data_IF_841930119048
#
_entry.id   IF_841930119048
#
_cell.length_a   1.000
_cell.length_b   1.000
_cell.length_c   1.000
_cell.angle_alpha   90.00
_cell.angle_beta   90.00
_cell.angle_gamma   90.00
#
_symmetry.space_group_name_H-M   'P 1'
#
loop_
_entity.id
_entity.type
_entity.pdbx_description
1 polymer ?
#
# COMPACT_ATOMS: atom_id res chain seq x y z
N UNK A 1 13.51 -12.61 27.73
CA UNK A 1 12.76 -13.23 26.50
C UNK A 1 14.03 -13.07 25.75
N UNK A 2 14.16 -13.88 24.59
CA UNK A 2 15.39 -13.69 23.90
C UNK A 2 14.97 -13.52 22.46
N UNK A 3 16.43 -13.15 21.67
CA UNK A 3 15.96 -12.44 20.25
C UNK A 3 15.55 -13.62 19.36
N UNK A 4 15.15 -14.71 19.63
CA UNK A 4 14.57 -16.14 19.49
C UNK A 4 13.45 -16.26 19.31
N UNK A 5 12.75 -15.47 20.52
CA UNK A 5 10.88 -15.17 20.22
C UNK A 5 10.89 -14.65 19.33
N UNK A 6 11.65 -13.04 18.96
CA UNK A 6 11.20 -12.29 18.11
C UNK A 6 11.79 -12.70 16.47
N UNK A 7 12.76 -13.82 16.35
CA UNK A 7 12.56 -13.96 14.92
C UNK A 7 12.05 -15.47 14.38
N UNK A 8 11.04 -16.01 15.44
CA UNK A 8 10.10 -16.50 15.16
C UNK A 8 8.76 -16.15 14.95
N UNK A 9 8.52 -14.65 15.27
CA UNK A 9 7.49 -13.38 15.29
C UNK A 9 7.96 -12.96 13.87
N UNK A 10 8.52 -12.91 13.76
CA UNK A 10 9.34 -12.16 12.28
C UNK A 10 8.96 -13.37 10.85
N UNK A 11 9.75 -14.61 11.51
CA UNK A 11 9.08 -15.74 10.30
C UNK A 11 7.61 -15.77 9.87
N UNK A 12 6.84 -15.66 10.78
CA UNK A 12 5.22 -15.58 10.67
C UNK A 12 5.18 -13.89 9.41
N UNK A 13 5.58 -13.12 9.75
CA UNK A 13 5.66 -12.11 8.54
C UNK A 13 5.94 -12.71 7.47
N UNK A 14 7.37 -13.23 7.16
CA UNK A 14 7.88 -13.79 6.40
C UNK A 14 6.72 -15.23 5.29
N UNK A 15 5.95 -15.53 5.88
CA UNK A 15 5.07 -16.09 5.38
C UNK A 15 3.69 -16.04 4.64
N UNK A 16 3.29 -14.39 5.18
CA UNK A 16 2.16 -13.66 4.81
C UNK A 16 2.92 -13.06 3.34
N UNK A 17 4.15 -12.78 3.10
CA UNK A 17 4.43 -11.81 2.17
C UNK A 17 4.88 -12.74 0.68
N UNK A 18 4.66 -13.88 0.52
CA UNK A 18 4.24 -14.08 -0.52
C UNK A 18 2.74 -14.38 -0.85
N UNK A 19 1.67 -14.36 -0.02
CA UNK A 19 0.08 -13.83 -0.27
C UNK A 19 0.00 -13.03 -0.71
N UNK A 20 1.19 -11.52 -0.53
CA UNK A 20 0.78 -10.14 -0.51
C UNK A 20 1.47 -9.90 -2.21
N UNK A 21 2.51 -10.88 -2.03
CA UNK A 21 3.02 -10.50 -3.86
C UNK A 21 2.31 -11.56 -4.74
N UNK A 22 1.28 -11.87 -4.58
CA UNK A 22 0.43 -12.68 -5.34
C UNK A 22 -1.01 -11.68 -5.63
N UNK A 23 -1.42 -11.43 -4.17
CA UNK A 23 -2.80 -10.36 -4.28
C UNK A 23 -2.06 -8.83 -4.82
N UNK A 24 -0.81 -8.38 -5.07
CA UNK A 24 0.55 -6.76 -5.73
C UNK A 24 -0.35 -7.63 -6.99
N UNK A 25 0.17 -9.02 -7.41
CA UNK A 25 0.52 -9.26 -9.01
C UNK A 25 -1.21 -9.08 -9.51
N UNK A 26 -2.01 -9.89 -8.85
CA UNK A 26 -3.03 -9.84 -9.28
C UNK A 26 -3.94 -8.84 -9.52
N UNK A 27 -3.39 -7.68 -8.87
CA UNK A 27 -4.26 -6.85 -8.68
C UNK A 27 -3.53 -5.48 -9.96
N UNK A 28 -2.28 -6.21 -10.17
CA UNK A 28 -1.79 -5.23 -11.40
C UNK A 28 -2.27 -5.78 -13.03
N UNK A 29 -2.49 -6.73 -12.67
CA UNK A 29 -3.18 -7.49 -14.31
C UNK A 29 -4.53 -6.89 -14.33
N UNK A 30 -5.75 -7.11 -13.32
CA UNK A 30 -6.37 -5.99 -13.23
C UNK A 30 -6.53 -4.83 -13.33
N UNK A 31 -5.37 -3.88 -12.99
CA UNK A 31 -5.59 -2.56 -13.56
C UNK A 31 -4.93 -2.70 -14.79
N UNK A 32 -4.06 -3.37 -15.33
CA UNK A 32 -4.04 -3.24 -16.79
C UNK A 32 -5.54 -3.72 -17.60
N UNK A 33 -6.23 -4.59 -17.10
CA UNK A 33 -7.07 -4.90 -18.11
C UNK A 33 -8.38 -3.61 -17.95
N UNK A 34 -8.54 -2.87 -16.64
CA UNK A 34 -9.35 -2.15 -16.61
C UNK A 34 -9.11 -0.69 -17.36
N UNK A 35 -7.37 -0.43 -17.62
CA UNK A 35 -7.28 0.65 -18.47
C UNK A 35 -7.58 0.06 -20.11
N UNK A 36 -7.57 -1.28 -20.76
CA UNK A 36 -7.81 -1.39 -21.60
C UNK A 36 -9.30 -1.45 -22.03
N UNK A 37 -10.12 -1.73 -21.08
CA UNK A 37 -11.53 -1.64 -21.36
C UNK A 37 -12.28 -0.65 -20.49
N UNK A 38 -12.31 0.52 -21.22
CA UNK A 38 -13.90 1.37 -20.85
C UNK A 38 -14.72 0.41 -20.10
N UNK A 39 -15.51 -0.22 -21.19
CA UNK A 39 -17.08 -0.97 -21.00
C UNK A 39 -16.69 -2.01 -19.85
N UNK A 40 -15.59 -2.38 -19.44
CA UNK A 40 -15.08 -3.21 -18.07
C UNK A 40 -15.17 -2.38 -16.88
N UNK A 41 -14.66 -1.30 -16.77
CA UNK A 41 -14.22 -0.17 -16.05
C UNK A 41 -14.88 0.02 -14.15
N UNK A 42 -16.47 -0.64 -14.71
CA UNK A 42 -16.79 -0.36 -13.53
C UNK A 42 -16.88 -1.89 -12.29
N UNK A 43 -17.07 -2.93 -13.44
CA UNK A 43 -16.58 -3.71 -12.67
C UNK A 43 -15.37 -4.15 -12.12
N UNK A 44 -14.31 -3.82 -13.34
CA UNK A 44 -13.18 -3.80 -12.87
C UNK A 44 -12.47 -2.81 -11.13
N UNK A 45 -13.46 -1.53 -11.54
CA UNK A 45 -13.52 -1.09 -9.98
C UNK A 45 -14.34 -1.72 -9.17
N UNK A 46 -14.88 -2.53 -8.68
CA UNK A 46 -15.14 -3.27 -7.71
C UNK A 46 -14.70 -4.07 -7.39
N UNK A 47 -14.55 -4.96 -8.61
CA UNK A 47 -13.11 -6.09 -8.15
C UNK A 47 -11.83 -5.43 -7.28
N UNK A 48 -11.55 -4.70 -8.09
CA UNK A 48 -10.08 -3.83 -7.05
C UNK A 48 -10.33 -3.27 -5.88
N UNK A 49 -11.43 -2.61 -5.87
CA UNK A 49 -11.87 -2.68 -4.04
C UNK A 49 -11.57 -3.72 -3.43
N UNK A 50 -12.62 -4.98 -3.71
CA UNK A 50 -12.75 -5.80 -2.64
C UNK A 50 -11.33 -6.60 -2.74
N UNK A 51 -10.48 -6.63 -3.80
CA UNK A 51 -8.96 -7.16 -3.56
C UNK A 51 -7.90 -5.88 -2.83
N UNK A 52 -8.60 -4.84 -2.85
CA UNK A 52 -7.79 -3.80 -2.07
C UNK A 52 -8.24 -3.75 -0.70
N UNK A 53 -9.39 -4.17 -0.16
CA UNK A 53 -10.05 -4.64 1.35
C UNK A 53 -8.85 -5.80 1.48
N UNK A 54 -8.79 -7.15 0.68
CA UNK A 54 -8.29 -7.92 1.18
C UNK A 54 -6.55 -7.94 1.39
N UNK A 55 -6.14 -6.95 0.27
CA UNK A 55 -4.23 -6.95 0.92
C UNK A 55 -4.17 -5.41 2.28
N UNK A 56 -5.43 -4.69 2.41
CA UNK A 56 -5.53 -4.13 3.45
C UNK A 56 -5.52 -4.96 4.90
N UNK A 57 -6.34 -5.57 4.85
CA UNK A 57 -6.73 -6.80 5.70
C UNK A 57 -5.23 -7.44 6.22
N UNK A 58 -4.53 -8.22 5.67
CA UNK A 58 -3.32 -8.28 5.17
C UNK A 58 -2.16 -7.87 6.03
N UNK A 59 -2.04 -6.63 5.45
CA UNK A 59 -1.05 -5.61 6.02
C UNK A 59 -1.44 -5.92 7.19
N UNK A 60 -2.82 -5.37 7.99
CA UNK A 60 -2.82 -5.08 9.21
C UNK A 60 -2.64 -6.06 10.18
N UNK A 61 -2.58 -7.24 10.11
CA UNK A 61 -2.40 -8.78 10.10
C UNK A 61 -0.76 -8.67 10.07
N UNK A 62 -0.39 -8.51 9.13
CA UNK A 62 1.69 -8.49 9.06
C UNK A 62 2.13 -7.23 9.74
N UNK A 63 1.59 -6.31 9.86
CA UNK A 63 1.60 -4.80 10.83
C UNK A 63 1.61 -5.48 12.02
N UNK A 64 0.75 -6.18 12.32
CA UNK A 64 0.41 -6.86 13.96
C UNK A 64 1.50 -7.50 14.12
N UNK A 65 2.02 -8.34 13.31
CA UNK A 65 2.76 -9.66 14.00
C UNK A 65 4.40 -8.73 14.01
N UNK A 66 5.04 -7.71 13.10
CA UNK A 66 6.21 -6.93 13.39
C UNK A 66 5.94 -6.33 14.69
N UNK A 67 4.86 -5.67 14.95
CA UNK A 67 4.39 -4.60 16.04
C UNK A 67 5.02 -5.85 17.25
N UNK A 68 4.43 -7.00 17.65
CA UNK A 68 5.12 -8.10 18.35
C UNK A 68 6.24 -8.12 18.53
N UNK A 69 6.67 -8.43 17.26
CA UNK A 69 8.37 -8.38 17.78
C UNK A 69 9.16 -7.06 18.03
N UNK A 70 8.52 -5.76 17.57
CA UNK A 70 8.63 -4.52 18.16
C UNK A 70 8.42 -4.40 20.01
N UNK A 71 7.44 -5.15 19.96
CA UNK A 71 7.31 -4.84 21.66
C UNK A 71 8.15 -5.73 22.42
N UNK A 72 8.60 -7.41 21.71
CA UNK A 72 9.09 -8.23 22.33
C UNK A 72 10.92 -7.88 22.79
N UNK A 73 11.43 -6.77 21.66
CA UNK A 73 12.74 -6.14 21.40
C UNK A 73 13.02 -5.08 21.45
N UNK A 74 11.57 -4.30 22.75
CA UNK A 74 11.57 -2.85 22.86
C UNK A 74 12.21 -2.04 21.59
N UNK A 75 11.84 -2.15 20.21
CA UNK A 75 12.26 -1.97 19.05
C UNK A 75 11.47 -0.59 18.97
N UNK A 76 11.42 0.64 18.66
CA UNK A 76 10.88 1.73 18.02
C UNK A 76 10.80 1.92 16.62
N UNK A 77 11.60 1.21 16.16
CA UNK A 77 10.95 1.30 14.14
C UNK A 77 10.50 0.08 14.37
N UNK A 78 10.34 -0.76 14.80
CA UNK A 78 9.19 -1.88 14.35
C UNK A 78 7.41 -1.45 14.78
N UNK A 79 7.75 -0.72 15.62
CA UNK A 79 6.47 -0.48 16.57
C UNK A 79 6.07 0.81 15.72
N UNK A 80 6.72 1.93 15.23
CA UNK A 80 6.81 2.75 14.00
C UNK A 80 6.00 2.28 12.74
N UNK A 81 7.04 1.38 12.36
CA UNK A 81 6.21 0.52 11.24
C UNK A 81 4.81 0.01 11.49
N UNK A 82 4.70 -0.53 12.02
CA UNK A 82 3.18 -0.98 12.53
C UNK A 82 1.95 0.27 12.53
N UNK A 83 2.47 1.12 13.23
CA UNK A 83 1.26 2.13 13.46
C UNK A 83 1.30 3.05 11.71
N UNK A 84 2.00 3.34 11.56
CA UNK A 84 2.77 4.02 9.98
C UNK A 84 1.85 2.91 8.54
N UNK A 85 2.46 1.70 8.74
CA UNK A 85 1.98 0.75 7.16
C UNK A 85 0.30 1.37 7.96
N UNK A 86 -0.44 0.83 8.89
CA UNK A 86 -1.92 0.83 9.04
C UNK A 86 -2.48 2.01 8.40
N UNK A 87 -2.10 3.24 9.27
CA UNK A 87 -2.63 4.27 8.84
C UNK A 87 -2.55 4.77 7.38
N UNK A 88 -1.09 4.56 6.93
CA UNK A 88 -0.83 4.53 5.61
C UNK A 88 -2.12 3.99 4.92
N UNK A 89 -2.13 2.76 4.93
CA UNK A 89 -2.96 1.94 4.00
C UNK A 89 -4.16 1.99 3.84
N UNK A 90 -5.03 1.63 4.71
CA UNK A 90 -6.20 2.94 5.26
C UNK A 90 -6.57 3.74 4.24
N UNK A 91 -5.68 5.24 4.34
CA UNK A 91 -5.68 6.21 3.79
C UNK A 91 -5.80 6.15 2.14
N UNK A 92 -4.74 5.42 1.95
CA UNK A 92 -4.53 4.73 0.62
C UNK A 92 -6.08 4.02 -0.23
N UNK A 93 -5.98 2.95 0.48
CA UNK A 93 -7.24 1.89 0.08
C UNK A 93 -8.56 3.02 0.30
N UNK A 94 -8.41 4.00 0.94
CA UNK A 94 -9.93 4.78 1.08
C UNK A 94 -9.73 5.89 0.01
N UNK A 95 -8.59 6.23 0.09
CA UNK A 95 -8.50 7.35 -1.24
C UNK A 95 -8.86 6.99 -2.35
N UNK A 96 -8.15 5.97 -2.99
CA UNK A 96 -8.05 5.36 -4.50
C UNK A 96 -9.41 4.96 -4.33
N UNK A 97 -10.28 4.19 -3.72
CA UNK A 97 -11.23 3.89 -4.44
C UNK A 97 -12.39 4.95 -4.22
N UNK A 98 -11.97 6.23 -3.94
CA UNK A 98 -13.07 7.49 -3.53
C UNK A 98 -12.73 7.78 -4.27
N UNK A 99 -11.63 8.28 -5.26
CA UNK A 99 -11.28 9.11 -6.76
C UNK A 99 -11.70 7.94 -7.84
N UNK A 100 -11.48 6.51 -7.48
CA UNK A 100 -11.90 5.99 -8.16
C UNK A 100 -13.56 5.59 -8.75
N UNK A 101 -14.07 6.05 -7.67
CA UNK A 101 -15.40 6.18 -7.91
C UNK A 101 -15.87 7.37 -8.20
N UNK A 102 -15.57 8.25 -7.60
CA UNK A 102 -16.14 9.79 -7.96
C UNK A 102 -15.59 10.77 -8.80
N UNK A 103 -13.97 9.96 -9.43
CA UNK A 103 -13.21 10.55 -10.99
C UNK A 103 -14.52 10.76 -12.05
N UNK A 104 -15.79 9.06 -12.29
CA UNK A 104 -16.13 8.66 -13.46
C UNK A 104 -17.76 9.33 -13.20
N UNK A 105 -18.13 9.71 -12.17
CA UNK A 105 -19.22 10.32 -11.45
C UNK A 105 -19.40 12.05 -11.53
N UNK A 106 -18.61 12.63 -10.93
CA UNK A 106 -18.08 13.93 -11.67
C UNK A 106 -17.96 14.50 -12.35
N UNK A 107 -17.13 13.59 -13.31
CA UNK A 107 -16.87 13.76 -14.83
C UNK A 107 -18.33 13.97 -15.94
N UNK A 108 -18.92 12.97 -15.71
CA UNK A 108 -20.33 12.73 -16.26
C UNK A 108 -21.21 13.86 -15.94
N UNK A 109 -20.91 14.22 -14.60
CA UNK A 109 -22.21 15.30 -13.98
C UNK A 109 -21.39 16.71 -14.69
N UNK A 110 -19.95 16.97 -14.61
CA UNK A 110 -19.62 18.26 -15.08
C UNK A 110 -19.38 18.29 -16.94
N UNK A 111 -19.73 16.95 -17.43
CA UNK A 111 -19.60 17.24 -18.88
C UNK A 111 -21.18 17.62 -19.38
N UNK A 112 -22.52 16.57 -18.75
CA UNK A 112 -23.87 16.94 -18.70
C UNK A 112 -24.13 18.40 -18.52
N UNK A 113 -23.73 19.28 -17.57
CA UNK A 113 -23.67 20.57 -17.18
C UNK A 113 -23.12 21.37 -17.96
N UNK A 114 -21.84 21.30 -18.29
CA UNK A 114 -21.16 22.17 -20.01
C UNK A 114 -21.90 22.00 -20.81
N UNK A 115 -22.26 20.39 -21.33
CA UNK A 115 -22.54 20.24 -22.82
C UNK A 115 -24.74 20.50 -23.17
N UNK A 116 -25.34 20.66 -21.61
CA UNK A 116 -26.74 21.28 -21.38
C UNK A 116 -26.91 22.80 -21.76
N UNK A 117 -25.83 23.65 -21.93
CA UNK A 117 -25.93 24.87 -21.99
C UNK A 117 -25.99 25.96 -20.76
N UNK A 118 -25.88 25.06 -19.82
CA UNK A 118 -25.50 25.65 -18.44
C UNK A 118 -24.57 26.06 -17.31
N UNK A 119 -23.21 25.90 -18.08
CA UNK A 119 -22.31 25.83 -17.53
C UNK A 119 -22.27 26.92 -16.86
N UNK A 120 -22.47 28.35 -17.15
CA UNK A 120 -22.41 29.23 -16.37
C UNK A 120 -23.33 29.53 -15.37
N UNK A 121 -24.44 29.33 -15.35
CA UNK A 121 -25.12 28.90 -14.25
C UNK A 121 -24.60 28.84 -12.91
N UNK A 122 -24.86 29.76 -11.84
CA UNK A 122 -24.69 29.82 -10.57
C UNK A 122 -24.39 28.21 -9.71
N UNK A 123 -26.06 27.53 -10.38
CA UNK A 123 -25.56 26.03 -9.93
C UNK A 123 -24.80 25.00 -10.56
N UNK A 124 -24.17 25.10 -11.89
CA UNK A 124 -23.24 25.18 -11.88
C UNK A 124 -22.05 24.74 -11.59
N UNK A 125 -21.70 26.38 -11.34
CA UNK A 125 -20.47 26.54 -10.24
C UNK A 125 -20.50 26.14 -9.31
N UNK A 126 -21.28 26.03 -8.19
CA UNK A 126 -21.29 25.07 -7.17
C UNK A 126 -21.05 23.72 -7.53
N UNK A 127 -21.52 23.25 -8.60
CA UNK A 127 -21.09 21.66 -8.72
C UNK A 127 -19.58 21.52 -8.74
N UNK A 128 -19.16 22.23 -9.87
CA UNK A 128 -17.78 22.58 -10.20
C UNK A 128 -16.84 22.95 -8.73
N UNK A 129 -16.98 23.22 -8.26
CA UNK A 129 -16.06 23.58 -7.08
C UNK A 129 -16.97 22.65 -6.01
N UNK A 130 -17.82 22.30 -5.55
CA UNK A 130 -17.82 20.76 -4.61
C UNK A 130 -17.27 19.90 -5.39
N UNK A 131 -17.10 19.47 -6.32
CA UNK A 131 -16.74 18.27 -7.38
C UNK A 131 -14.53 18.86 -6.91
N UNK A 132 -14.37 19.45 -7.26
CA UNK A 132 -13.06 19.96 -6.85
C UNK A 132 -12.58 19.52 -5.33
N UNK A 133 -13.02 20.30 -4.59
CA UNK A 133 -13.00 20.38 -3.22
C UNK A 133 -13.20 18.78 -3.03
N UNK A 134 -13.91 17.42 -3.38
CA UNK A 134 -14.01 15.99 -3.22
C UNK A 134 -12.47 15.64 -3.49
N UNK A 135 -12.45 15.91 -5.24
CA UNK A 135 -11.21 15.75 -5.47
C UNK A 135 -10.01 15.58 -4.48
N UNK A 136 -9.81 17.31 -4.01
CA UNK A 136 -8.48 17.94 -3.24
C UNK A 136 -8.67 17.09 -2.04
N UNK A 137 -9.39 16.50 -1.65
CA UNK A 137 -9.59 15.61 0.09
C UNK A 137 -9.24 14.66 -0.05
N UNK A 138 -9.56 13.57 -1.39
CA UNK A 138 -9.38 12.72 -2.00
C UNK A 138 -7.67 12.65 -2.24
N UNK A 139 -7.05 13.57 -3.05
CA UNK A 139 -5.75 13.52 -3.38
C UNK A 139 -4.46 13.65 -2.16
N UNK A 140 -5.36 14.79 -1.20
CA UNK A 140 -4.56 14.78 0.42
C UNK A 140 -4.60 13.47 1.00
N UNK A 141 -5.26 12.66 1.01
CA UNK A 141 -5.38 11.56 2.05
C UNK A 141 -4.76 10.33 0.88
N UNK A 142 -4.38 10.53 -0.18
CA UNK A 142 -3.69 9.86 -1.04
C UNK A 142 -2.09 9.91 -0.99
N UNK A 143 -1.92 11.21 -1.04
CA UNK A 143 -0.28 12.16 -0.56
C UNK A 143 -0.14 11.38 0.83
N UNK A 144 -0.90 11.75 1.95
CA UNK A 144 -0.47 11.81 3.05
C UNK A 144 -0.39 10.13 3.67
N UNK A 145 -1.24 9.36 2.70
CA UNK A 145 -1.22 7.75 3.37
C UNK A 145 0.18 7.08 2.45
N UNK A 146 0.41 7.61 1.23
CA UNK A 146 1.85 7.66 0.59
C UNK A 146 2.80 7.91 1.24
N UNK A 147 3.01 8.80 1.89
CA UNK A 147 4.00 9.62 3.17
C UNK A 147 3.87 8.56 4.23
N UNK A 148 2.93 8.10 5.08
CA UNK A 148 3.25 7.28 6.10
C UNK A 148 3.73 5.88 5.44
N UNK A 149 3.31 5.27 4.08
CA UNK A 149 3.93 3.96 3.72
C UNK A 149 5.34 4.49 3.88
N UNK A 150 6.14 5.46 3.03
CA UNK A 150 7.11 5.41 2.80
C UNK A 150 8.14 5.53 3.96
N UNK A 151 7.39 5.99 4.83
CA UNK A 151 8.51 6.13 6.14
C UNK A 151 8.20 4.96 6.64
N UNK A 152 7.04 4.12 6.97
CA UNK A 152 6.70 3.18 7.78
C UNK A 152 8.30 1.77 7.14
N UNK A 153 8.44 1.86 5.39
CA UNK A 153 9.12 0.75 4.98
C UNK A 153 10.67 1.09 4.97
N UNK A 154 10.82 2.49 5.53
CA UNK A 154 12.13 3.12 6.17
C UNK A 154 12.49 2.66 7.20
N UNK A 155 11.52 2.56 7.69
CA UNK A 155 11.71 2.17 9.68
C UNK A 155 11.67 0.91 9.60
N UNK A 156 11.39 -0.23 8.89
CA UNK A 156 11.53 -1.69 8.68
C UNK A 156 12.72 -1.96 8.38
N UNK A 157 13.08 -1.14 7.18
CA UNK A 157 14.99 -1.16 6.41
C UNK A 157 15.58 -0.67 7.53
N UNK A 158 15.45 0.36 8.12
CA UNK A 158 16.54 0.51 9.13
C UNK A 158 16.44 -0.48 10.79
N UNK A 159 15.40 -1.17 10.78
CA UNK A 159 15.50 -2.16 12.10
C UNK A 159 16.60 -3.14 11.18
N UNK A 160 16.28 -3.82 9.89
CA UNK A 160 17.19 -4.77 9.41
C UNK A 160 18.47 -4.26 9.40
N UNK A 161 18.78 -3.27 8.62
CA UNK A 161 20.08 -2.85 8.80
C UNK A 161 21.14 -2.64 10.19
N UNK A 162 20.17 -1.81 11.18
CA UNK A 162 21.01 -1.82 12.37
C UNK A 162 20.83 -3.43 13.25
N UNK A 163 20.16 -4.32 12.75
CA UNK A 163 20.56 -5.89 13.49
C UNK A 163 20.29 -7.09 12.52
N UNK A 164 21.19 -6.52 11.04
CA UNK A 164 21.62 -7.46 10.49
C UNK A 164 22.63 -9.11 11.25
N UNK A 165 23.35 -8.57 11.72
CA UNK A 165 24.09 -9.74 12.64
C UNK A 165 23.01 -10.58 13.20
N UNK A 166 22.07 -9.83 13.40
CA UNK A 166 21.32 -11.24 14.88
C UNK A 166 20.72 -11.95 13.63
N UNK A 167 20.83 -12.29 12.41
CA UNK A 167 19.79 -13.23 10.99
C UNK A 167 21.33 -14.07 10.59
N UNK A 168 20.54 -15.21 10.25
CA UNK A 168 21.97 -16.29 9.91
C UNK A 168 22.04 -16.01 8.74
N UNK A 169 23.19 -16.22 7.58
CA UNK A 169 23.33 -16.04 6.74
C UNK A 169 22.79 -14.85 5.42
N UNK A 170 22.19 -14.58 4.25
CA UNK A 170 21.43 -13.44 3.53
C UNK A 170 20.33 -13.14 4.09
N UNK A 171 19.57 -13.63 5.35
CA UNK A 171 18.00 -13.61 5.62
C UNK A 171 18.07 -12.00 5.79
N UNK A 172 18.86 -11.57 6.38
CA UNK A 172 18.96 -10.04 7.24
C UNK A 172 19.15 -9.16 6.27
N UNK A 173 19.87 -9.04 5.15
CA UNK A 173 20.13 -8.69 4.09
C UNK A 173 19.01 -8.41 2.98
N UNK A 174 18.44 -9.52 2.38
CA UNK A 174 17.35 -9.86 1.91
C UNK A 174 15.86 -9.11 2.05
N UNK A 175 16.09 -8.89 3.69
CA UNK A 175 14.84 -8.13 4.06
C UNK A 175 15.05 -6.90 4.23
N UNK A 176 16.12 -6.56 4.28
CA UNK A 176 16.58 -4.74 4.18
C UNK A 176 16.16 -4.60 3.19
N UNK A 177 16.72 -5.41 1.67
CA UNK A 177 16.76 -5.33 0.33
C UNK A 177 14.93 -5.18 0.44
N UNK A 178 14.36 -5.82 0.81
CA UNK A 178 12.53 -6.04 0.41
C UNK A 178 12.16 -5.31 0.85
N UNK A 179 12.28 -4.45 2.16
CA UNK A 179 11.40 -3.35 2.98
C UNK A 179 12.17 -1.89 1.99
N UNK A 180 13.34 -1.99 1.69
CA UNK A 180 13.95 -0.63 0.38
C UNK A 180 12.89 -0.93 -0.62
N UNK A 181 12.64 -1.90 -1.26
CA UNK A 181 12.09 -1.92 -2.40
C UNK A 181 10.68 -1.76 -2.39
N UNK A 182 10.03 -2.59 -1.20
CA UNK A 182 8.44 -1.90 -0.92
C UNK A 182 8.75 -0.33 -0.86
N UNK A 183 9.73 0.30 -0.05
CA UNK A 183 9.39 2.10 -0.13
C UNK A 183 9.79 2.36 -1.02
N UNK A 184 10.33 2.05 -1.97
CA UNK A 184 10.79 2.57 -3.69
C UNK A 184 9.41 2.37 -4.07
N UNK A 185 8.27 1.08 -4.14
CA UNK A 185 7.32 0.89 -4.39
C UNK A 185 5.93 1.87 -4.02
N UNK A 186 6.16 2.59 -2.54
CA UNK A 186 5.75 3.16 -2.03
C UNK A 186 5.37 4.98 -2.93
N UNK A 187 6.97 5.01 -3.05
CA UNK A 187 7.56 6.23 -3.58
C UNK A 187 6.77 6.31 -5.43
N UNK A 188 6.86 5.57 -6.07
CA UNK A 188 6.50 5.31 -7.06
C UNK A 188 4.97 5.46 -7.62
N UNK A 189 3.94 4.88 -6.26
CA UNK A 189 2.76 4.87 -6.35
C UNK A 189 2.53 6.25 -6.63
N UNK A 190 2.99 7.09 -5.28
CA UNK A 190 2.20 8.29 -5.57
C UNK A 190 2.88 8.93 -6.49
N UNK A 191 3.73 9.00 -7.59
CA UNK A 191 3.90 9.12 -8.70
C UNK A 191 2.82 8.66 -9.87
N UNK A 192 1.98 9.23 -9.97
CA UNK A 192 0.48 8.70 -10.86
C UNK A 192 0.88 7.64 -12.10
N UNK A 193 1.75 8.15 -12.85
CA UNK A 193 2.43 7.56 -13.93
C UNK A 193 2.86 6.28 -13.74
N UNK A 194 3.49 6.11 -12.63
CA UNK A 194 4.94 5.54 -12.43
C UNK A 194 3.95 4.25 -11.16
N UNK A 195 2.71 4.38 -10.63
CA UNK A 195 1.84 3.42 -10.28
C UNK A 195 1.73 2.20 -10.16
N UNK A 196 1.54 1.28 -11.10
CA UNK A 196 2.55 0.26 -12.26
C UNK A 196 3.24 -0.18 -11.60
N UNK A 197 4.25 0.48 -11.90
CA UNK A 197 5.52 0.01 -11.31
C UNK A 197 5.50 -0.41 -9.93
N UNK A 198 5.02 0.76 -8.90
CA UNK A 198 4.83 0.86 -7.85
C UNK A 198 4.28 -0.25 -7.14
N UNK A 199 3.73 -0.85 -7.83
CA UNK A 199 2.24 -2.32 -7.70
C UNK A 199 4.13 -3.51 -7.76
N UNK A 200 4.83 -3.37 -9.07
CA UNK A 200 5.52 -4.22 -9.33
C UNK A 200 6.67 -4.75 -8.43
N UNK A 201 7.33 -3.33 -7.91
CA UNK A 201 8.29 -3.29 -7.19
C UNK A 201 7.36 -3.96 -5.34
N UNK A 202 6.19 -3.96 -5.31
CA UNK A 202 5.65 -4.46 -4.07
C UNK A 202 6.08 -5.88 -4.15
N UNK A 203 5.34 -6.15 -5.25
CA UNK A 203 5.87 -7.73 -5.50
C UNK A 203 7.03 -8.23 -5.11
N UNK A 204 7.78 -7.47 -5.89
CA UNK A 204 9.61 -7.74 -5.71
C UNK A 204 9.92 -7.40 -4.10
N UNK A 205 9.30 -6.53 -3.77
CA UNK A 205 9.82 -6.75 -2.23
C UNK A 205 9.32 -7.58 -1.35
N UNK A 206 8.20 -7.54 -1.15
CA UNK A 206 7.58 -9.04 -0.77
C UNK A 206 7.82 -10.20 -1.09
N UNK A 207 8.11 -10.50 -2.28
CA UNK A 207 8.90 -11.87 -2.42
C UNK A 207 10.12 -11.70 -1.96
N UNK A 208 11.32 -10.56 -1.32
CA UNK A 208 12.76 -10.75 -0.68
C UNK A 208 12.11 -10.66 0.75
N UNK A 209 10.95 -10.20 0.68
CA UNK A 209 10.92 -10.46 2.82
C UNK A 209 10.20 -11.32 3.12
N UNK A 210 10.12 -13.00 1.90
CA UNK A 210 9.72 -14.03 2.08
C UNK A 210 10.57 -14.83 2.71
N UNK A 211 11.92 -14.41 2.57
CA UNK A 211 13.19 -15.56 3.02
C UNK A 211 13.13 -15.17 4.91
N UNK A 212 11.85 -14.26 5.17
CA UNK A 212 12.28 -13.83 6.93
C UNK A 212 11.87 -15.37 7.32
N UNK A 213 10.91 -16.32 6.82
CA UNK A 213 10.11 -17.33 6.97
C UNK A 213 11.46 -18.46 7.63
N UNK A 214 12.46 -18.21 7.03
CA UNK A 214 13.56 -19.17 7.34
C UNK A 214 14.87 -18.64 8.77
N UNK A 215 13.93 -17.42 9.24
CA UNK A 215 14.53 -17.14 10.50
C UNK A 215 14.46 -17.37 11.38
N UNK A 216 13.35 -18.51 11.68
CA UNK A 216 13.10 -19.63 12.64
C UNK A 216 14.24 -20.56 13.00
N UNK A 217 14.68 -21.35 11.46
CA UNK A 217 15.84 -22.47 11.75
C UNK A 217 16.87 -21.88 11.79
N UNK A 218 17.57 -20.44 11.88
CA UNK A 218 18.86 -19.94 12.14
C UNK A 218 19.77 -19.71 13.36
N UNK A 219 18.84 -20.35 14.24
CA UNK A 219 19.11 -20.04 15.54
C UNK A 219 19.66 -21.39 16.07
#
# INVERSE_FOLDING_TARGET
>A
MSNTDANKILAKFGLLCPILAILYLVFVVISIIGTLSLYLLRLVLNISFVLQIGILALIIVGARIVGKAGSTLNNENLLTFRTYIVIGSVLITLSVHWLGILYPIGFNIIEDRATSGGAGTPGAIAVYITWGIIILIGLIMLIGGGVFNIIAWGRLKNFFDAKMVKFSGNIGESAKKGAFVCQLGAIFFLTFYLSIVGLLLNVIGYLLLLKLKDAEESI
#
